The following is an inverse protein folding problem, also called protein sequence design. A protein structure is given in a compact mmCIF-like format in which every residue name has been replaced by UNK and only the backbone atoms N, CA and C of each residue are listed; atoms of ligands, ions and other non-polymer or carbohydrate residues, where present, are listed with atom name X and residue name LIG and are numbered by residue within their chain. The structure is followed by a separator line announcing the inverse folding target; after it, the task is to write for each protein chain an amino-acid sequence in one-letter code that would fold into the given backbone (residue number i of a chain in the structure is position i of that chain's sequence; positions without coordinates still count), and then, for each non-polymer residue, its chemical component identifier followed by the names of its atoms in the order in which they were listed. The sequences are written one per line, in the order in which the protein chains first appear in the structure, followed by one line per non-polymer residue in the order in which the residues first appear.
data_IF_332778203752
#
_entry.id   IF_332778203752
#
_cell.length_a   1.000
_cell.length_b   1.000
_cell.length_c   1.000
_cell.angle_alpha   90.00
_cell.angle_beta   90.00
_cell.angle_gamma   90.00
#
_symmetry.space_group_name_H-M   'P 1'
#
loop_
_entity.id
_entity.type
_entity.pdbx_description
1 polymer ?
#
# COMPACT_ATOMS: atom_id res chain seq x y z
N UNK A 1 -36.91 -1.16 6.79
CA UNK A 1 -36.11 -2.62 6.06
C UNK A 1 -34.69 -1.94 6.69
N UNK A 2 -34.80 -3.07 7.77
CA UNK A 2 -32.96 -2.66 9.01
C UNK A 2 -32.17 -3.26 8.28
N UNK A 3 -31.34 -2.29 7.90
CA UNK A 3 -29.67 -2.66 7.80
C UNK A 3 -28.95 -3.20 8.66
N UNK A 4 -28.94 -4.61 8.84
CA UNK A 4 -28.05 -5.09 9.37
C UNK A 4 -26.62 -4.64 9.64
N UNK A 5 -26.44 -3.55 10.64
CA UNK A 5 -24.89 -3.28 11.19
C UNK A 5 -24.08 -4.80 11.38
N UNK A 6 -22.93 -4.93 10.02
CA UNK A 6 -22.29 -6.05 10.22
C UNK A 6 -21.48 -6.05 11.27
N UNK A 7 -20.97 -6.61 12.19
CA UNK A 7 -20.34 -6.60 13.59
C UNK A 7 -19.08 -6.00 12.74
N UNK A 8 -17.96 -4.99 13.18
CA UNK A 8 -16.82 -4.75 12.74
C UNK A 8 -16.47 -5.48 12.85
N UNK A 9 -15.51 -6.93 12.08
CA UNK A 9 -14.53 -7.07 12.62
C UNK A 9 -12.77 -6.39 13.28
N UNK A 10 -13.04 -6.84 14.48
CA UNK A 10 -11.82 -5.89 15.36
C UNK A 10 -10.51 -5.96 14.86
N UNK A 11 -10.37 -7.38 14.48
CA UNK A 11 -9.19 -8.14 14.16
C UNK A 11 -8.64 -8.22 13.29
N UNK A 12 -9.70 -7.28 12.30
CA UNK A 12 -9.08 -6.82 10.32
C UNK A 12 -8.41 -5.26 10.90
N UNK A 13 -8.86 -4.33 11.55
CA UNK A 13 -8.53 -3.23 11.93
C UNK A 13 -7.08 -3.44 12.95
N UNK A 14 -6.90 -4.17 13.76
CA UNK A 14 -5.30 -4.02 14.07
C UNK A 14 -4.44 -4.49 13.31
N UNK A 15 -4.92 -5.94 12.73
CA UNK A 15 -3.83 -6.16 11.26
C UNK A 15 -3.51 -5.22 10.37
N UNK A 16 -4.81 -4.30 10.41
CA UNK A 16 -4.27 -3.18 9.56
C UNK A 16 -3.22 -2.31 9.82
N UNK A 17 -3.10 -1.52 11.45
CA UNK A 17 -2.80 -1.17 12.34
C UNK A 17 -1.31 -1.51 12.17
N UNK A 18 -0.90 -2.58 12.30
CA UNK A 18 0.48 -3.44 12.41
C UNK A 18 0.93 -3.10 10.78
N UNK A 19 -0.36 -3.10 9.65
CA UNK A 19 0.13 -3.14 8.43
C UNK A 19 1.06 -1.66 8.15
N UNK A 20 0.20 -0.66 8.73
CA UNK A 20 0.42 0.93 8.64
C UNK A 20 2.02 0.89 9.58
N UNK A 21 1.93 0.69 10.38
CA UNK A 21 3.15 0.77 10.70
C UNK A 21 4.81 0.52 10.60
N UNK A 22 4.52 -1.43 9.87
CA UNK A 22 5.44 -1.42 9.24
C UNK A 22 5.75 -0.95 8.29
N UNK A 23 4.55 0.00 7.44
CA UNK A 23 4.78 0.57 6.04
C UNK A 23 5.39 1.79 6.53
N UNK A 24 5.09 2.51 7.60
CA UNK A 24 6.11 3.55 8.36
C UNK A 24 7.25 2.94 8.08
N UNK A 25 7.59 2.34 9.35
CA UNK A 25 9.10 1.81 9.38
C UNK A 25 9.64 1.59 8.13
N UNK A 26 9.39 1.06 6.88
CA UNK A 26 9.84 0.82 5.53
C UNK A 26 10.39 2.28 5.05
N UNK A 27 9.35 3.12 5.22
CA UNK A 27 10.07 4.27 4.77
C UNK A 27 10.56 5.33 5.31
N UNK A 28 10.05 5.44 6.59
CA UNK A 28 11.30 5.81 7.45
C UNK A 28 12.91 5.85 7.46
N UNK A 29 13.09 4.01 7.23
CA UNK A 29 14.50 3.38 7.04
C UNK A 29 14.94 3.50 5.96
N UNK A 30 14.52 3.64 4.33
CA UNK A 30 14.76 3.60 3.29
C UNK A 30 15.57 4.76 3.45
N UNK A 31 15.91 5.70 3.90
CA UNK A 31 17.12 7.18 3.40
C UNK A 31 18.06 6.33 4.46
N UNK A 32 17.78 5.83 5.66
CA UNK A 32 18.49 5.55 6.42
C UNK A 32 19.92 4.09 5.69
N UNK A 33 19.46 3.45 4.67
CA UNK A 33 20.01 2.58 4.73
C UNK A 33 20.85 2.63 3.56
N UNK A 34 21.05 4.09 2.64
CA UNK A 34 21.37 4.42 1.70
C UNK A 34 23.16 5.87 2.11
N UNK A 35 22.67 6.37 3.20
CA UNK A 35 23.68 7.13 3.43
C UNK A 35 24.97 6.25 4.32
N UNK A 36 24.67 5.15 5.16
CA UNK A 36 25.98 4.95 6.46
C UNK A 36 26.92 3.91 5.06
N UNK A 37 28.18 4.10 5.78
CA UNK A 37 29.57 3.64 5.52
C UNK A 37 29.00 1.93 5.44
N UNK A 38 29.44 1.36 4.26
CA UNK A 38 29.22 -0.23 3.78
C UNK A 38 29.80 -0.93 4.61
N UNK A 39 28.77 -1.56 5.78
CA UNK A 39 29.04 -2.69 6.82
C UNK A 39 29.12 -1.97 8.19
N UNK A 40 28.87 -1.02 7.98
CA UNK A 40 28.32 -0.69 9.83
C UNK A 40 27.64 -1.20 10.27
N UNK A 41 27.34 -1.60 11.89
CA UNK A 41 26.10 -1.96 12.13
C UNK A 41 25.18 -1.34 12.29
N UNK A 42 24.67 -0.01 12.16
CA UNK A 42 24.11 0.81 11.87
C UNK A 42 23.18 0.25 10.51
N UNK A 43 23.64 -0.38 9.38
CA UNK A 43 23.17 -0.44 8.04
C UNK A 43 22.67 -1.44 8.11
N UNK A 44 23.35 -2.93 8.84
CA UNK A 44 22.95 -4.04 8.55
C UNK A 44 21.61 -3.89 9.67
N UNK A 45 21.50 -3.34 11.10
CA UNK A 45 20.29 -3.21 11.68
C UNK A 45 19.15 -2.81 10.62
N UNK A 46 19.26 -1.81 9.84
CA UNK A 46 18.25 -1.00 9.34
C UNK A 46 17.84 -1.59 7.88
N UNK A 47 18.78 -1.90 7.00
CA UNK A 47 18.66 -3.58 6.34
C UNK A 47 17.50 -4.23 6.92
N UNK A 48 18.03 -4.82 7.66
CA UNK A 48 17.62 -5.97 8.64
C UNK A 48 16.14 -5.70 8.53
N UNK A 49 15.58 -4.40 9.46
CA UNK A 49 14.37 -4.06 9.74
C UNK A 49 13.73 -3.81 8.32
N UNK A 50 14.22 -2.99 7.51
CA UNK A 50 13.35 -2.90 6.10
C UNK A 50 12.83 -4.05 5.48
N UNK A 51 14.10 -5.20 5.29
CA UNK A 51 13.88 -6.37 5.16
C UNK A 51 12.55 -7.38 5.64
N UNK A 52 12.52 -7.36 7.69
CA UNK A 52 11.40 -7.91 8.07
C UNK A 52 10.30 -7.14 7.64
N UNK A 53 10.11 -5.62 7.68
CA UNK A 53 9.27 -5.23 7.07
C UNK A 53 8.24 -5.23 6.22
N UNK A 54 8.85 -5.48 5.11
CA UNK A 54 8.64 -5.47 3.84
C UNK A 54 7.23 -6.33 2.90
N UNK A 55 6.95 -7.39 3.96
CA UNK A 55 5.64 -8.11 4.13
C UNK A 55 4.61 -7.21 4.18
N UNK A 56 4.33 -5.60 4.62
CA UNK A 56 3.19 -5.09 5.15
C UNK A 56 2.68 -4.61 3.88
N UNK A 57 3.24 -4.80 2.57
CA UNK A 57 2.54 -4.31 0.99
C UNK A 57 1.62 -5.30 0.94
N UNK A 58 2.02 -6.82 0.86
CA UNK A 58 1.36 -7.62 0.46
C UNK A 58 0.15 -7.91 1.23
N UNK A 59 0.43 -7.78 2.66
CA UNK A 59 -0.33 -7.62 3.62
C UNK A 59 -1.62 -7.13 3.51
N UNK A 60 -1.48 -5.81 2.84
CA UNK A 60 -2.53 -4.42 3.19
C UNK A 60 -3.32 -5.09 1.74
N UNK A 61 -2.83 -5.70 0.62
CA UNK A 61 -3.28 -6.55 -0.88
C UNK A 61 -4.31 -7.75 -0.44
N UNK A 62 -4.11 -8.17 0.96
CA UNK A 62 -4.83 -9.51 1.26
C UNK A 62 -5.67 -9.49 2.22
N UNK A 63 -5.80 -7.92 3.18
CA UNK A 63 -6.50 -7.58 4.13
C UNK A 63 -8.13 -7.35 2.95
N UNK A 64 -7.49 -6.17 1.96
CA UNK A 64 -8.48 -5.47 0.96
C UNK A 64 -9.08 -7.07 0.43
N UNK A 65 -8.35 -7.58 0.01
CA UNK A 65 -9.02 -8.65 -1.02
C UNK A 65 -10.34 -9.57 0.34
N UNK A 66 -9.56 -10.08 1.64
CA UNK A 66 -10.43 -10.56 2.54
C UNK A 66 -11.92 -9.50 2.78
N UNK A 67 -11.70 -8.29 2.79
CA UNK A 67 -12.87 -7.51 3.24
C UNK A 67 -13.76 -7.27 2.02
N UNK A 68 -13.06 -7.16 0.89
CA UNK A 68 -14.00 -7.41 -0.34
C UNK A 68 -14.86 -8.93 -0.58
N UNK A 69 -14.90 -9.99 -0.17
CA UNK A 69 -15.15 -11.29 -0.09
C UNK A 69 -16.21 -11.29 1.39
N UNK A 70 -15.59 -10.55 2.20
CA UNK A 70 -16.22 -10.74 3.77
C UNK A 70 -17.61 -9.68 3.38
N UNK A 71 -17.19 -8.49 2.72
CA UNK A 71 -18.03 -7.64 2.52
C UNK A 71 -19.16 -8.26 1.72
N UNK A 72 -18.89 -8.97 0.44
CA UNK A 72 -19.52 -9.38 -0.84
C UNK A 72 -19.94 -10.72 -0.85
N UNK A 73 -19.74 -11.60 0.26
CA UNK A 73 -19.68 -13.19 0.23
C UNK A 73 -21.37 -13.21 -0.59
N UNK A 74 -22.54 -12.85 0.16
CA UNK A 74 -24.21 -13.25 0.43
C UNK A 74 -24.28 -12.94 -1.08
N UNK A 75 -24.18 -11.78 -2.17
CA UNK A 75 -24.35 -11.64 -3.24
C UNK A 75 -23.12 -11.20 -3.95
N UNK A 76 -22.47 -12.44 -3.64
CA UNK A 76 -20.89 -12.31 -5.30
C UNK A 76 -21.22 -12.48 -6.04
N UNK A 77 -20.96 -11.56 -6.55
CA UNK A 77 -21.23 -10.68 -7.95
C UNK A 77 -19.78 -10.27 -8.85
N UNK A 78 -19.23 -11.21 -9.96
CA UNK A 78 -18.16 -10.43 -10.00
C UNK A 78 -17.76 -9.10 -10.32
N UNK A 79 -18.97 -8.63 -10.99
CA UNK A 79 -19.35 -7.40 -11.54
C UNK A 79 -18.90 -6.46 -10.44
N UNK A 80 -19.48 -6.65 -9.24
CA UNK A 80 -19.24 -5.48 -7.67
C UNK A 80 -17.57 -5.54 -7.84
N UNK A 81 -17.04 -6.86 -7.54
CA UNK A 81 -15.61 -6.98 -7.44
C UNK A 81 -14.91 -6.23 -7.69
N UNK A 82 -15.06 -5.93 -9.37
CA UNK A 82 -14.32 -5.29 -10.39
C UNK A 82 -14.45 -4.25 -10.21
N UNK A 83 -15.77 -3.73 -10.26
CA UNK A 83 -16.23 -2.33 -9.99
C UNK A 83 -15.24 -1.68 -8.54
N UNK A 84 -15.51 -2.36 -7.83
CA UNK A 84 -14.39 -2.03 -6.58
C UNK A 84 -12.78 -1.94 -6.68
N UNK A 85 -12.40 -2.81 -7.35
CA UNK A 85 -11.09 -2.76 -7.92
C UNK A 85 -10.75 -1.75 -8.85
N UNK A 86 -11.50 -1.25 -10.06
CA UNK A 86 -11.74 -0.39 -10.90
C UNK A 86 -11.12 0.80 -10.23
N UNK A 87 -12.39 1.39 -8.93
CA UNK A 87 -12.18 2.67 -8.46
C UNK A 87 -10.67 2.94 -7.68
N UNK A 88 -10.13 1.30 -7.72
CA UNK A 88 -8.55 1.72 -6.93
C UNK A 88 -7.77 1.87 -7.91
N UNK A 89 -7.76 1.27 -8.80
CA UNK A 89 -6.46 1.44 -9.89
C UNK A 89 -6.42 2.88 -10.34
N UNK A 90 -7.94 3.56 -10.54
CA UNK A 90 -8.29 4.39 -11.13
C UNK A 90 -7.34 5.66 -10.56
N UNK A 91 -7.61 5.51 -9.21
CA UNK A 91 -7.00 6.50 -8.10
C UNK A 91 -5.61 6.78 -8.09
N UNK A 92 -5.09 5.32 -8.49
CA UNK A 92 -3.48 5.26 -8.56
C UNK A 92 -2.97 5.46 -9.86
N UNK A 93 -3.65 5.40 -10.73
CA UNK A 93 -3.43 5.85 -12.36
C UNK A 93 -3.29 7.00 -12.48
N UNK A 94 -4.02 7.84 -12.10
CA UNK A 94 -4.33 9.30 -12.33
C UNK A 94 -2.67 10.11 -11.54
N UNK A 95 -2.92 9.62 -10.64
CA UNK A 95 -1.13 10.52 -9.93
C UNK A 95 0.02 10.09 -10.87
N UNK A 96 -0.49 8.80 -11.07
CA UNK A 96 0.94 8.15 -11.99
C UNK A 96 1.39 8.73 -13.59
N UNK A 97 0.51 8.67 -13.95
CA UNK A 97 -0.02 9.73 -15.46
C UNK A 97 0.20 10.97 -15.15
N UNK A 98 -0.65 11.60 -14.70
CA UNK A 98 -0.12 13.06 -14.58
C UNK A 98 1.40 13.17 -13.96
N UNK A 99 1.88 12.57 -13.13
CA UNK A 99 3.38 12.57 -12.47
C UNK A 99 4.27 12.46 -13.87
N UNK A 100 4.01 11.67 -14.74
CA UNK A 100 4.82 10.92 -15.80
C UNK A 100 5.02 12.15 -16.90
N UNK A 101 3.82 12.87 -16.86
CA UNK A 101 3.82 13.80 -18.13
C UNK A 101 4.41 15.05 -17.85
N UNK A 102 4.55 15.27 -16.59
CA UNK A 102 5.20 16.74 -15.82
C UNK A 102 6.53 16.67 -16.04
N UNK A 103 7.56 14.93 -15.53
CA UNK A 103 8.70 15.21 -15.14
C UNK A 103 9.37 14.57 -16.71
N UNK A 104 8.37 13.81 -18.00
CA UNK A 104 8.71 14.56 -19.30
C UNK A 104 8.71 15.65 -19.68
N UNK A 105 7.89 16.71 -19.25
CA UNK A 105 8.01 18.13 -19.64
C UNK A 105 8.94 19.22 -19.20
N UNK A 106 9.37 18.16 -17.87
CA UNK A 106 10.71 18.92 -17.17
C UNK A 106 11.65 18.89 -17.88
N UNK A 107 11.62 17.65 -18.54
CA UNK A 107 13.52 17.40 -19.43
C UNK A 107 13.70 18.10 -21.00
N UNK A 108 12.28 18.53 -21.04
CA UNK A 108 12.20 19.07 -22.47
C UNK A 108 12.46 20.68 -22.36
N UNK A 109 12.46 21.30 -21.31
CA UNK A 109 12.67 23.08 -21.25
C UNK A 109 13.77 23.00 -20.09
N UNK A 110 14.89 21.90 -20.12
CA UNK A 110 15.79 21.40 -19.85
C UNK A 110 16.92 21.39 -20.93
N UNK A 111 16.18 21.17 -22.20
CA UNK A 111 17.25 20.95 -23.43
C UNK A 111 17.05 21.90 -24.47
N UNK A 112 16.08 23.28 -24.65
CA UNK A 112 15.71 24.40 -24.93
C UNK A 112 16.74 25.48 -24.23
#
# INVERSE_FOLDING_TARGET
MIQSVRSKIYEMDIVRALAILAVVLIHSTSDATVEPTDGSLSQIIFYAINRACQFAVPLFILISGVVLFYQYYEDWNLKSAIKYLRKRIWRIAIPYYTGSRFYDNGKTMDLV
#
